data_IF_790260446307
#
_entry.id   IF_790260446307
#
_cell.length_a   1.000
_cell.length_b   1.000
_cell.length_c   1.000
_cell.angle_alpha   90.00
_cell.angle_beta   90.00
_cell.angle_gamma   90.00
#
_symmetry.space_group_name_H-M   'P 1'
#
loop_
_entity.id
_entity.type
_entity.pdbx_description
1 polymer ?
#
# COMPACT_ATOMS: atom_id res chain seq x y z
N UNK A 1 -25.87 1.84 -12.66
CA UNK A 1 -24.73 2.77 -12.67
C UNK A 1 -24.67 3.06 -10.90
N UNK A 2 -26.07 3.39 -10.22
CA UNK A 2 -26.18 4.03 -8.81
C UNK A 2 -25.31 2.87 -7.89
N UNK A 3 -25.43 1.88 -8.26
CA UNK A 3 -24.91 0.80 -7.39
C UNK A 3 -23.65 0.91 -7.29
N UNK A 4 -22.67 1.11 -8.39
CA UNK A 4 -21.31 1.31 -9.14
C UNK A 4 -21.01 2.54 -8.17
N UNK A 5 -21.65 3.65 -8.53
CA UNK A 5 -21.26 4.45 -7.70
C UNK A 5 -21.10 4.94 -6.19
N UNK A 6 -22.26 4.36 -5.70
CA UNK A 6 -22.03 4.13 -3.62
C UNK A 6 -21.10 3.08 -3.58
N UNK A 7 -20.66 1.92 -4.54
CA UNK A 7 -19.74 1.02 -4.11
C UNK A 7 -18.25 1.58 -3.90
N UNK A 8 -18.02 3.07 -4.99
CA UNK A 8 -16.81 3.09 -5.06
C UNK A 8 -16.89 4.49 -4.13
N UNK A 9 -18.29 5.20 -3.93
CA UNK A 9 -18.17 6.01 -2.61
C UNK A 9 -17.84 5.40 -1.07
N UNK A 10 -18.41 4.46 -1.21
CA UNK A 10 -18.18 4.09 0.31
C UNK A 10 -17.20 3.09 0.43
N UNK A 11 -16.55 2.60 -0.38
CA UNK A 11 -15.27 1.75 -0.25
C UNK A 11 -13.84 3.09 -0.33
N UNK A 12 -13.63 4.04 -1.04
CA UNK A 12 -12.57 4.69 -1.13
C UNK A 12 -12.62 5.90 -0.44
N UNK A 13 -14.06 6.91 -1.04
CA UNK A 13 -14.11 8.02 -0.06
C UNK A 13 -14.77 7.89 0.73
N UNK A 14 -15.51 6.99 1.05
CA UNK A 14 -15.99 7.13 2.66
C UNK A 14 -15.22 6.22 3.75
N UNK A 15 -14.53 5.25 3.97
CA UNK A 15 -14.08 4.24 4.37
C UNK A 15 -12.93 4.95 4.98
N UNK A 16 -13.81 5.14 6.32
CA UNK A 16 -12.41 5.81 7.39
C UNK A 16 -11.52 4.98 7.84
N UNK A 17 -11.00 3.98 6.97
CA UNK A 17 -9.90 2.80 7.23
C UNK A 17 -8.97 3.70 6.54
N UNK A 18 -9.00 3.11 5.61
CA UNK A 18 -8.26 4.46 4.60
C UNK A 18 -7.85 5.60 4.44
N UNK A 19 -9.26 6.68 5.56
CA UNK A 19 -8.54 8.41 4.93
C UNK A 19 -7.92 8.51 6.72
N UNK A 20 -8.70 7.64 7.89
CA UNK A 20 -8.16 7.96 9.06
C UNK A 20 -6.40 6.77 9.62
N UNK A 21 -6.75 5.78 9.05
CA UNK A 21 -6.02 5.31 9.95
C UNK A 21 -4.95 4.93 8.74
N UNK A 22 -4.61 4.84 7.73
CA UNK A 22 -3.30 4.55 6.63
C UNK A 22 -2.97 5.85 6.32
N UNK A 23 -1.88 6.62 6.75
CA UNK A 23 -1.05 8.23 6.39
C UNK A 23 -1.38 8.74 7.26
N UNK A 24 -1.52 8.99 7.93
CA UNK A 24 -2.36 10.58 8.83
C UNK A 24 -0.92 11.68 9.09
N UNK A 25 0.11 10.56 9.23
CA UNK A 25 1.43 11.36 9.58
C UNK A 25 2.31 12.01 7.62
N UNK A 26 1.56 12.02 7.10
CA UNK A 26 1.58 12.67 5.51
C UNK A 26 0.64 13.43 5.20
N UNK A 27 -0.74 13.27 5.57
CA UNK A 27 -1.99 14.09 5.67
C UNK A 27 -1.90 14.98 6.39
N UNK A 28 -1.47 15.05 8.19
CA UNK A 28 -0.91 16.32 8.86
C UNK A 28 -0.40 17.10 8.39
N UNK A 29 1.10 16.83 7.23
CA UNK A 29 2.15 17.22 6.91
C UNK A 29 1.67 18.16 5.34
N UNK A 30 1.08 17.68 4.71
CA UNK A 30 0.61 18.25 3.40
C UNK A 30 -0.81 19.16 3.18
N UNK A 31 -1.56 18.92 4.63
CA UNK A 31 -2.77 19.21 4.38
C UNK A 31 -3.03 21.10 4.15
N UNK A 32 -1.60 21.54 3.88
CA UNK A 32 -2.24 22.97 3.79
C UNK A 32 -1.70 23.51 2.60
N UNK A 33 -1.99 22.70 1.20
CA UNK A 33 -1.80 22.83 0.44
C UNK A 33 -1.80 22.00 -1.22
N UNK A 34 -3.23 22.09 -1.54
CA UNK A 34 -3.45 21.21 -2.73
C UNK A 34 -2.64 20.81 -3.43
N UNK A 35 -1.82 21.55 -3.98
CA UNK A 35 -0.47 21.19 -4.86
C UNK A 35 0.34 20.20 -4.59
N UNK A 36 0.80 20.18 -3.41
CA UNK A 36 1.59 19.57 -2.35
C UNK A 36 0.73 18.17 -1.83
N UNK A 37 -0.40 18.44 -2.31
CA UNK A 37 -0.90 16.75 -1.67
C UNK A 37 -1.27 16.28 -2.95
N UNK A 38 -1.98 16.73 -4.50
CA UNK A 38 -1.61 16.35 -5.04
C UNK A 38 -0.53 15.82 -6.11
N UNK A 39 0.68 15.99 -5.41
CA UNK A 39 2.16 15.60 -6.16
C UNK A 39 2.37 14.75 -5.03
N UNK A 40 1.76 14.23 -4.09
CA UNK A 40 2.21 13.46 -3.08
C UNK A 40 1.05 11.96 -3.26
N UNK A 41 0.12 12.67 -3.42
CA UNK A 41 -0.84 11.29 -3.75
C UNK A 41 -0.54 10.62 -5.09
N UNK A 42 -0.10 10.89 -5.91
CA UNK A 42 0.73 10.67 -7.22
C UNK A 42 2.03 10.32 -6.80
N UNK A 43 2.54 10.01 -6.22
CA UNK A 43 3.63 9.29 -5.68
C UNK A 43 3.62 8.24 -4.84
N UNK A 44 2.93 8.51 -3.94
CA UNK A 44 2.06 7.11 -3.13
C UNK A 44 1.64 6.09 -4.19
N UNK A 45 0.26 6.45 -5.11
CA UNK A 45 -0.10 5.97 -6.02
C UNK A 45 0.67 5.01 -6.91
N UNK A 46 2.04 5.82 -7.56
CA UNK A 46 2.93 5.13 -7.88
C UNK A 46 3.85 4.18 -6.92
N UNK A 47 3.83 4.61 -6.11
CA UNK A 47 4.77 3.16 -5.02
C UNK A 47 3.82 2.18 -5.13
N UNK A 48 2.19 2.35 -4.89
CA UNK A 48 2.00 1.30 -4.27
C UNK A 48 1.46 0.30 -5.60
N UNK A 49 1.32 0.87 -6.85
CA UNK A 49 1.39 0.21 -8.29
C UNK A 49 2.33 -0.81 -8.35
N UNK A 50 3.65 -0.46 -7.80
CA UNK A 50 4.32 -1.12 -8.22
C UNK A 50 5.04 -2.26 -6.83
N UNK A 51 4.78 -1.88 -5.66
CA UNK A 51 5.11 -2.55 -4.68
C UNK A 51 4.30 -4.04 -4.24
N UNK A 52 2.65 -3.76 -3.98
CA UNK A 52 1.51 -4.67 -4.32
C UNK A 52 1.57 -6.02 -5.32
N UNK A 53 1.76 -5.99 -6.49
CA UNK A 53 2.52 -7.15 -7.23
C UNK A 53 3.77 -7.58 -6.72
N UNK A 54 4.83 -6.58 -6.69
CA UNK A 54 6.08 -7.40 -5.82
C UNK A 54 6.02 -8.37 -4.50
N UNK A 55 4.87 -7.57 -3.69
CA UNK A 55 4.71 -8.08 -2.90
C UNK A 55 4.05 -9.26 -2.40
N UNK A 56 2.67 -9.49 -3.44
CA UNK A 56 2.12 -10.70 -3.78
C UNK A 56 3.29 -11.93 -4.19
N UNK A 57 4.48 -11.28 -5.25
CA UNK A 57 5.23 -12.04 -5.71
C UNK A 57 6.21 -13.11 -4.67
N UNK A 58 6.36 -12.04 -4.15
CA UNK A 58 7.46 -12.28 -2.61
C UNK A 58 6.38 -13.19 -1.73
N UNK A 59 5.03 -12.85 -1.36
CA UNK A 59 4.66 -13.89 -0.27
C UNK A 59 4.01 -14.99 -0.68
N UNK A 60 3.86 -15.18 -2.42
CA UNK A 60 3.31 -16.43 -2.98
C UNK A 60 4.55 -17.27 -3.00
N UNK A 61 5.43 -16.90 -3.77
CA UNK A 61 6.82 -17.96 -4.02
C UNK A 61 7.64 -17.66 -3.12
N UNK A 62 8.07 -16.93 -2.12
CA UNK A 62 9.02 -16.82 -1.17
C UNK A 62 8.60 -17.13 0.35
N UNK A 63 7.58 -17.12 0.68
CA UNK A 63 6.46 -17.48 2.35
C UNK A 63 6.19 -17.91 2.38
N UNK A 64 5.35 -18.71 1.65
CA UNK A 64 4.43 -20.09 1.22
C UNK A 64 5.23 -21.49 1.66
N UNK A 65 4.16 -21.95 2.17
CA UNK A 65 4.35 -23.97 3.20
C UNK A 65 5.27 -24.37 1.88
N UNK A 66 4.83 -23.69 0.63
CA UNK A 66 5.27 -24.40 -0.62
C UNK A 66 6.63 -23.63 -1.76
N UNK A 67 7.23 -22.85 -0.86
CA UNK A 67 8.21 -21.98 -1.29
C UNK A 67 9.76 -22.31 -1.03
N UNK A 68 10.72 -21.83 -2.10
CA UNK A 68 11.86 -22.24 -2.36
C UNK A 68 12.34 -23.02 -1.07
N UNK A 69 12.44 -22.61 -0.11
CA UNK A 69 13.11 -22.91 1.46
C UNK A 69 12.25 -24.40 1.86
N UNK A 70 11.23 -24.45 1.76
CA UNK A 70 10.09 -25.40 2.93
C UNK A 70 10.14 -25.63 4.47
N UNK A 71 9.97 -24.10 4.08
CA UNK A 71 10.25 -23.55 5.67
C UNK A 71 9.69 -22.94 5.78
N UNK A 72 8.48 -22.42 6.67
CA UNK A 72 7.90 -21.79 7.40
C UNK A 72 8.25 -20.33 7.64
N UNK A 73 8.26 -19.24 7.05
CA UNK A 73 9.08 -17.94 6.60
C UNK A 73 8.15 -16.88 7.03
N UNK A 74 6.98 -17.19 7.68
CA UNK A 74 5.76 -16.16 7.79
C UNK A 74 6.41 -14.83 8.91
N UNK A 75 7.29 -15.38 9.51
CA UNK A 75 7.61 -14.33 11.02
C UNK A 75 8.22 -13.37 9.50
N UNK A 76 9.20 -13.92 8.66
CA UNK A 76 9.74 -12.35 7.78
C UNK A 76 8.66 -11.40 6.53
N UNK A 77 7.39 -12.07 7.45
CA UNK A 77 6.84 -11.10 5.92
C UNK A 77 6.47 -10.21 6.23
N UNK A 78 6.57 -9.38 7.53
CA UNK A 78 6.44 -8.33 8.15
C UNK A 78 7.65 -7.12 7.33
N UNK A 79 9.33 -7.71 7.85
CA UNK A 79 10.09 -7.02 7.65
C UNK A 79 10.52 -7.24 6.22
N UNK A 80 10.26 -8.23 5.41
CA UNK A 80 10.28 -7.66 3.76
C UNK A 80 9.51 -7.07 2.88
N UNK A 81 8.05 -6.86 3.45
CA UNK A 81 7.03 -5.93 2.77
C UNK A 81 7.57 -4.53 3.03
N UNK A 82 8.02 -4.50 4.18
CA UNK A 82 9.07 -2.79 4.60
C UNK A 82 10.16 -2.65 3.61
N UNK A 83 10.86 -3.62 3.74
CA UNK A 83 12.12 -3.27 2.96
C UNK A 83 11.94 -2.90 1.43
N UNK A 84 10.98 -3.93 1.13
CA UNK A 84 10.28 -3.62 -0.68
C UNK A 84 10.15 -2.22 -0.98
N UNK A 85 8.91 -1.80 0.06
CA UNK A 85 8.59 -0.32 0.11
C UNK A 85 9.61 0.66 0.53
N UNK A 86 10.41 0.37 1.53
CA UNK A 86 11.57 1.26 1.14
C UNK A 86 12.88 1.67 0.32
N UNK A 87 12.92 0.24 -0.64
CA UNK A 87 13.98 0.51 -1.88
C UNK A 87 13.40 0.99 -2.60
N UNK A 88 11.71 0.88 -2.74
CA UNK A 88 11.30 1.85 -3.64
C UNK A 88 11.24 2.98 -3.62
N UNK A 89 11.00 3.66 -2.57
CA UNK A 89 10.78 5.09 -2.11
C UNK A 89 12.17 5.59 -2.55
N UNK A 90 13.37 4.87 -2.07
CA UNK A 90 14.86 5.55 -2.21
C UNK A 90 15.44 5.46 -3.51
N UNK A 91 14.68 4.99 -4.46
CA UNK A 91 15.04 5.35 -6.09
C UNK A 91 14.38 6.20 -6.31
#
# INVERSE_FOLDING_TARGET
MEYINIFIKSAFIENMVLAYFLGMCSYLAVSKSVKTAFGLGLAVIFVLGITMPINWLINHYLLSENGLLHIDLTFLRLILFIAVIASMVQL
#
